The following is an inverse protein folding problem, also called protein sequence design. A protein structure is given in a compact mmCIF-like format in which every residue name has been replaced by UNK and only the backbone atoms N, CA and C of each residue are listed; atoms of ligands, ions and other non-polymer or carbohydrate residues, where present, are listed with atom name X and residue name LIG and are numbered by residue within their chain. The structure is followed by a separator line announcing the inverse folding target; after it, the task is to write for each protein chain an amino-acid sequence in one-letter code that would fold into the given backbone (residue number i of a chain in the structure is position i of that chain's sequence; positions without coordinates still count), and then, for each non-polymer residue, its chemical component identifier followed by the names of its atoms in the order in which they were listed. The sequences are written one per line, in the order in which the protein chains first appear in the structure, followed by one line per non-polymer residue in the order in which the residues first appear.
data_IF_823992150415
#
_entry.id   IF_823992150415
#
_cell.length_a   1.000
_cell.length_b   1.000
_cell.length_c   1.000
_cell.angle_alpha   90.00
_cell.angle_beta   90.00
_cell.angle_gamma   90.00
#
_symmetry.space_group_name_H-M   'P 1'
#
loop_
_entity.id
_entity.type
_entity.pdbx_description
1 polymer ?
#
# COMPACT_ATOMS: atom_id res chain seq x y z
N UNK A 1 -19.49 -6.99 -22.13
CA UNK A 1 -17.97 -7.60 -22.34
C UNK A 1 -16.58 -6.53 -21.80
N UNK A 2 -15.97 -6.45 -21.15
CA UNK A 2 -14.77 -5.84 -20.79
C UNK A 2 -13.57 -6.89 -22.10
N UNK A 3 -13.21 -5.78 -22.85
CA UNK A 3 -12.15 -6.20 -23.82
C UNK A 3 -10.91 -6.50 -23.31
N UNK A 4 -10.52 -7.66 -23.41
CA UNK A 4 -9.19 -8.05 -23.13
C UNK A 4 -8.30 -7.13 -22.83
N UNK A 5 -8.23 -6.18 -23.80
CA UNK A 5 -7.30 -4.98 -24.14
C UNK A 5 -6.69 -3.78 -22.53
N UNK A 6 -8.80 -4.16 -22.04
CA UNK A 6 -8.57 -2.80 -20.98
C UNK A 6 -7.84 -3.55 -19.93
N UNK A 7 -7.92 -4.46 -19.37
CA UNK A 7 -7.58 -5.43 -18.30
C UNK A 7 -6.25 -5.24 -18.54
N UNK A 8 -5.43 -5.16 -19.25
CA UNK A 8 -4.22 -5.84 -19.73
C UNK A 8 -3.30 -4.13 -19.48
N UNK A 9 -4.96 -3.33 -20.42
CA UNK A 9 -3.51 -1.60 -19.81
C UNK A 9 -3.87 -1.58 -18.28
N UNK A 10 -4.85 -1.58 -17.61
CA UNK A 10 -4.66 -1.26 -16.47
C UNK A 10 -3.78 -2.14 -15.62
N UNK A 11 -3.47 -3.37 -15.82
CA UNK A 11 -2.13 -4.04 -15.59
C UNK A 11 -1.41 -3.37 -15.31
N UNK A 12 -0.88 -2.55 -16.83
CA UNK A 12 0.52 -2.11 -17.01
C UNK A 12 0.68 -0.69 -16.32
N UNK A 13 -0.46 -0.41 -16.21
CA UNK A 13 -0.75 1.30 -15.34
C UNK A 13 0.24 1.18 -13.87
N UNK A 14 -0.92 0.17 -13.39
CA UNK A 14 -0.75 -0.16 -11.92
C UNK A 14 0.91 -0.74 -11.75
N UNK A 15 1.90 -1.63 -12.65
CA UNK A 15 2.83 -2.05 -12.92
C UNK A 15 3.97 -0.89 -12.89
N UNK A 16 3.55 -0.12 -13.49
CA UNK A 16 4.59 1.41 -14.26
C UNK A 16 4.51 2.24 -12.43
N UNK A 17 4.00 2.43 -12.21
CA UNK A 17 3.20 3.44 -11.20
C UNK A 17 4.00 2.31 -9.44
N UNK A 18 3.89 1.04 -9.32
CA UNK A 18 4.36 0.32 -8.62
C UNK A 18 6.30 0.46 -8.67
N UNK A 19 6.25 -0.33 -10.18
CA UNK A 19 8.03 -0.09 -10.38
C UNK A 19 8.41 1.58 -9.57
N UNK A 20 7.73 3.09 -10.59
CA UNK A 20 8.10 3.89 -9.88
C UNK A 20 8.71 4.12 -8.51
N UNK A 21 7.44 3.74 -7.55
CA UNK A 21 7.65 3.49 -5.81
C UNK A 21 8.70 3.37 -5.96
N UNK A 22 8.63 1.35 -6.32
CA UNK A 22 9.92 0.67 -5.70
C UNK A 22 11.24 1.08 -6.14
N UNK A 23 11.49 2.24 -6.90
CA UNK A 23 13.14 2.16 -7.41
C UNK A 23 13.09 3.20 -5.87
N UNK A 24 12.24 4.07 -5.12
CA UNK A 24 12.52 4.87 -4.26
C UNK A 24 13.27 4.08 -2.93
N UNK A 25 14.79 4.62 -2.65
CA UNK A 25 15.17 4.08 -1.48
C UNK A 25 15.82 5.00 -0.88
N UNK A 26 15.45 5.70 0.64
CA UNK A 26 15.64 6.73 1.36
C UNK A 26 15.27 6.31 2.62
N UNK A 27 15.86 7.11 3.56
CA UNK A 27 16.03 6.40 4.94
C UNK A 27 14.07 7.23 5.71
N UNK A 28 14.58 8.18 5.30
CA UNK A 28 12.79 8.58 5.51
C UNK A 28 11.36 8.61 4.03
N UNK A 29 11.84 7.38 3.58
CA UNK A 29 10.48 6.59 2.54
C UNK A 29 10.24 5.00 3.00
N UNK A 30 9.10 5.00 3.24
CA UNK A 30 8.65 3.36 3.36
C UNK A 30 9.09 2.75 2.24
N UNK A 31 9.69 1.25 2.23
CA UNK A 31 10.49 1.01 0.87
C UNK A 31 9.36 -0.47 0.97
N UNK A 32 8.76 -0.43 -0.33
CA UNK A 32 7.84 -1.09 -1.14
C UNK A 32 8.77 -2.25 -1.32
N UNK A 33 8.10 -3.55 -0.54
CA UNK A 33 9.21 -5.25 -1.17
C UNK A 33 8.14 -5.45 -1.95
N UNK A 34 7.08 -5.55 -2.23
CA UNK A 34 6.20 -6.23 -3.23
C UNK A 34 4.75 -5.79 -3.36
N UNK A 35 4.13 -6.15 -4.27
CA UNK A 35 3.02 -6.12 -5.15
C UNK A 35 2.37 -7.82 -5.35
N UNK A 36 0.48 -7.40 -5.33
CA UNK A 36 0.28 -8.17 -5.73
C UNK A 36 -0.92 -7.62 -6.52
N UNK A 37 -1.70 -8.18 -7.35
CA UNK A 37 -2.42 -7.77 -8.39
C UNK A 37 -3.42 -8.28 -8.84
N UNK A 38 -4.52 -8.64 -8.75
CA UNK A 38 -5.92 -9.29 -9.40
C UNK A 38 -6.79 -8.35 -9.89
N UNK A 39 -7.63 -9.12 -10.95
CA UNK A 39 -8.99 -8.18 -11.50
C UNK A 39 -9.96 -7.85 -10.07
N UNK A 40 -10.15 -8.33 -8.56
CA UNK A 40 -10.92 -7.38 -7.83
C UNK A 40 -10.42 -7.19 -6.84
N UNK A 41 -8.78 -7.23 -6.54
CA UNK A 41 -7.54 -6.91 -5.46
C UNK A 41 -6.46 -6.41 -5.78
N UNK A 42 -6.05 -5.48 -5.22
CA UNK A 42 -4.30 -4.49 -5.64
C UNK A 42 -4.12 -4.31 -4.04
N UNK A 43 -2.94 -5.43 -3.69
CA UNK A 43 -1.51 -4.77 -2.56
C UNK A 43 -0.21 -4.80 -2.41
N UNK A 44 -0.04 -3.82 -2.11
CA UNK A 44 1.37 -3.37 -1.64
C UNK A 44 1.65 -3.80 -0.46
N UNK A 45 2.87 -4.45 -0.23
CA UNK A 45 3.84 -4.80 0.78
C UNK A 45 4.92 -4.41 0.94
N UNK A 46 4.67 -3.43 2.21
CA UNK A 46 5.93 -2.42 2.76
C UNK A 46 6.76 -2.93 4.06
N UNK A 47 7.46 -2.40 4.61
CA UNK A 47 7.86 -2.03 6.07
C UNK A 47 6.86 -1.62 6.76
N UNK A 48 6.85 -2.34 8.22
CA UNK A 48 5.40 -2.39 9.38
C UNK A 48 6.00 -0.99 9.99
N UNK A 49 5.12 0.32 10.14
CA UNK A 49 5.74 1.66 10.89
C UNK A 49 4.89 1.32 12.19
N UNK A 50 5.07 1.11 12.91
CA UNK A 50 4.65 0.71 14.69
C UNK A 50 4.02 1.85 15.32
N UNK A 51 4.28 3.22 14.90
CA UNK A 51 4.07 4.16 15.53
C UNK A 51 2.62 4.75 14.91
N UNK A 52 1.88 3.86 13.59
CA UNK A 52 1.34 4.44 12.62
C UNK A 52 1.02 5.92 11.83
N UNK A 53 0.03 6.88 11.83
CA UNK A 53 0.40 7.63 10.72
C UNK A 53 0.74 8.83 11.59
N UNK A 54 1.34 10.17 11.03
CA UNK A 54 1.70 11.26 11.68
C UNK A 54 0.35 11.95 11.88
N UNK A 55 -0.07 12.07 10.80
CA UNK A 55 -1.57 12.58 11.18
C UNK A 55 -2.34 12.14 12.64
N UNK A 56 -2.66 11.08 12.79
CA UNK A 56 -2.93 10.61 14.59
C UNK A 56 -2.07 11.04 15.47
N UNK A 57 -0.63 10.66 15.13
CA UNK A 57 0.23 11.62 16.46
C UNK A 57 0.21 13.07 16.25
N UNK A 58 0.12 13.76 15.65
CA UNK A 58 -0.45 15.05 15.84
C UNK A 58 -1.82 15.41 16.29
N UNK A 59 -2.51 14.64 15.64
CA UNK A 59 -4.40 14.77 15.82
C UNK A 59 -4.94 14.42 16.69
N UNK A 60 -4.33 13.00 17.70
CA UNK A 60 -4.66 12.43 18.83
C UNK A 60 -5.75 11.54 18.41
N UNK A 61 -5.51 11.24 17.60
CA UNK A 61 -6.47 9.75 16.81
C UNK A 61 -7.25 8.41 17.27
N UNK A 62 -7.39 8.51 19.26
CA UNK A 62 -7.36 7.71 20.42
C UNK A 62 -8.24 6.57 19.74
N UNK A 63 -7.70 5.50 18.89
CA UNK A 63 -8.99 4.41 18.63
C UNK A 63 -7.56 3.62 19.16
N UNK A 64 -7.54 3.77 20.34
CA UNK A 64 -6.90 1.98 21.35
C UNK A 64 -7.84 1.27 21.32
N UNK A 65 -8.47 0.41 21.15
CA UNK A 65 -8.79 -1.22 21.47
C UNK A 65 -7.99 -1.85 21.78
N UNK A 66 -7.39 -1.02 23.08
CA UNK A 66 -6.50 -1.97 23.93
C UNK A 66 -7.59 -2.67 24.66
N UNK A 67 -7.57 -4.38 24.52
CA UNK A 67 -8.04 -5.08 24.93
C UNK A 67 -9.49 -5.87 24.80
N UNK A 68 -9.63 -6.60 23.30
CA UNK A 68 -10.20 -7.86 23.35
C UNK A 68 -9.91 -8.65 22.51
N UNK A 69 -8.72 -9.55 22.93
CA UNK A 69 -8.94 -10.98 23.19
C UNK A 69 -9.18 -11.28 24.95
N UNK A 70 -10.31 -11.69 25.26
CA UNK A 70 -10.76 -12.78 25.96
C UNK A 70 -11.45 -13.19 24.92
#
# INVERSE_FOLDING_TARGET
MLTEGDATLRYKEFTAEVEAIGKVNHPNVVRLKAYYYASDEKLLVSDFIRNGSLYNALHGNTYVLHSAFV
#
